data_IF_403903048138
#
_entry.id   IF_403903048138
#
_cell.length_a   1.000
_cell.length_b   1.000
_cell.length_c   1.000
_cell.angle_alpha   90.00
_cell.angle_beta   90.00
_cell.angle_gamma   90.00
#
_symmetry.space_group_name_H-M   'P 1'
#
loop_
_entity.id
_entity.type
_entity.pdbx_description
1 polymer ?
#
# COMPACT_ATOMS: atom_id res chain seq x y z
N UNK A 1 13.59 1.18 22.62
CA UNK A 1 13.06 2.25 22.83
C UNK A 1 12.83 3.45 21.84
N UNK A 2 11.31 3.47 21.49
CA UNK A 2 11.40 4.50 20.43
C UNK A 2 11.04 5.74 21.37
N UNK A 3 11.80 7.25 21.45
CA UNK A 3 11.62 8.37 22.00
C UNK A 3 10.68 8.99 21.70
N UNK A 4 9.72 8.92 21.74
CA UNK A 4 8.59 10.02 21.14
C UNK A 4 8.71 11.84 21.96
N UNK A 5 9.63 12.49 21.48
CA UNK A 5 9.68 13.92 21.78
C UNK A 5 8.91 14.59 21.62
N UNK A 6 8.23 15.31 22.15
CA UNK A 6 6.81 16.30 22.43
C UNK A 6 6.62 17.10 21.49
N UNK A 7 5.30 16.81 21.12
CA UNK A 7 3.81 18.02 21.10
C UNK A 7 2.65 17.80 20.10
N UNK A 8 1.57 18.03 20.89
CA UNK A 8 0.47 17.52 20.07
C UNK A 8 -0.11 16.67 18.94
N UNK A 9 -0.42 15.67 18.84
CA UNK A 9 -1.63 14.80 18.36
C UNK A 9 -2.70 15.06 17.43
N UNK A 10 -2.61 14.67 16.36
CA UNK A 10 -3.71 14.87 15.33
C UNK A 10 -3.26 13.90 14.15
N UNK A 11 -4.60 13.24 13.69
CA UNK A 11 -4.22 12.54 12.05
C UNK A 11 -3.18 13.61 11.63
N UNK A 12 -1.98 13.01 10.98
CA UNK A 12 -1.06 13.59 10.09
C UNK A 12 -0.62 14.50 11.24
N UNK A 13 -0.10 14.40 12.09
CA UNK A 13 1.17 14.86 13.03
C UNK A 13 2.11 13.98 13.41
N UNK A 14 3.19 13.91 12.55
CA UNK A 14 4.04 13.32 12.10
C UNK A 14 4.67 12.37 13.25
N UNK A 15 5.08 10.86 13.44
CA UNK A 15 5.91 9.89 14.30
C UNK A 15 7.38 10.55 14.02
N UNK A 16 8.27 10.65 14.94
CA UNK A 16 9.77 10.59 14.47
C UNK A 16 9.98 9.06 15.38
N UNK A 17 10.95 8.45 14.46
CA UNK A 17 11.44 7.68 14.15
C UNK A 17 13.11 7.39 14.39
N UNK A 18 13.66 6.42 15.27
CA UNK A 18 14.83 6.21 15.41
C UNK A 18 14.93 5.60 13.97
N UNK A 19 16.51 6.26 13.07
CA UNK A 19 16.86 5.58 11.94
C UNK A 19 17.23 4.42 11.75
N UNK A 20 18.00 3.29 13.50
CA UNK A 20 18.22 1.82 13.23
C UNK A 20 16.90 1.39 13.28
N UNK A 21 15.91 2.09 13.71
CA UNK A 21 14.50 1.05 13.68
C UNK A 21 14.05 0.87 12.41
N UNK A 22 14.19 2.01 11.38
CA UNK A 22 13.62 1.69 10.21
C UNK A 22 14.88 1.24 9.13
N UNK A 23 16.08 1.55 9.81
CA UNK A 23 17.27 0.74 8.86
C UNK A 23 16.79 -0.63 8.66
N UNK A 24 16.71 -1.01 10.07
CA UNK A 24 16.46 -3.02 10.40
C UNK A 24 15.24 -2.92 9.43
N UNK A 25 14.00 -2.56 9.50
CA UNK A 25 12.53 -3.11 9.33
C UNK A 25 13.13 -3.01 7.67
N UNK A 26 13.11 -2.06 7.28
CA UNK A 26 13.49 -1.90 5.66
C UNK A 26 14.57 -2.99 5.08
N UNK A 27 15.58 -3.40 5.65
CA UNK A 27 16.46 -4.44 5.77
C UNK A 27 15.77 -5.43 5.32
N UNK A 28 14.22 -5.90 6.35
CA UNK A 28 14.43 -6.82 6.24
C UNK A 28 13.29 -6.86 5.19
N UNK A 29 12.28 -6.09 5.14
CA UNK A 29 11.47 -5.64 3.58
C UNK A 29 11.91 -5.85 2.65
N UNK A 30 13.19 -5.60 2.09
CA UNK A 30 14.42 -6.29 1.01
C UNK A 30 14.16 -7.43 0.79
N UNK A 31 14.71 -7.91 2.27
CA UNK A 31 15.24 -9.32 1.65
C UNK A 31 13.93 -10.13 1.22
N UNK A 32 12.25 -9.94 1.93
CA UNK A 32 11.49 -10.46 0.96
C UNK A 32 11.37 -10.64 -0.31
N UNK A 33 11.43 -9.50 -0.56
CA UNK A 33 11.67 -8.78 -1.96
C UNK A 33 13.08 -10.01 -2.93
N UNK A 34 14.20 -9.96 -2.56
CA UNK A 34 15.25 -10.64 -2.78
C UNK A 34 14.88 -12.12 -2.74
N UNK A 35 14.11 -12.79 -1.68
CA UNK A 35 13.60 -14.34 -1.84
C UNK A 35 12.35 -14.38 -2.61
N UNK A 36 11.61 -13.61 -3.41
CA UNK A 36 10.56 -13.83 -4.24
C UNK A 36 11.53 -13.67 -5.79
N UNK A 37 12.39 -12.61 -6.00
CA UNK A 37 13.37 -12.60 -7.14
C UNK A 37 13.87 -13.73 -7.38
N UNK A 38 14.38 -14.83 -6.05
CA UNK A 38 15.00 -16.08 -5.98
C UNK A 38 13.65 -17.06 -6.95
N UNK A 39 12.82 -16.57 -6.27
CA UNK A 39 11.16 -17.54 -6.80
C UNK A 39 10.65 -17.49 -8.27
N UNK A 40 10.35 -16.47 -8.51
CA UNK A 40 10.18 -16.49 -9.94
C UNK A 40 11.69 -15.57 -11.02
N UNK A 41 12.65 -16.81 -10.68
CA UNK A 41 13.78 -16.20 -11.90
C UNK A 41 13.65 -16.40 -13.44
N UNK A 42 12.69 -17.23 -13.65
CA UNK A 42 12.29 -16.63 -15.24
C UNK A 42 10.68 -16.10 -15.46
N UNK A 43 10.60 -15.66 -16.50
CA UNK A 43 9.07 -15.20 -16.96
C UNK A 43 8.06 -16.65 -16.95
N UNK A 44 8.34 -17.13 -17.16
CA UNK A 44 7.66 -18.47 -17.02
C UNK A 44 7.45 -19.04 -15.38
N UNK A 45 8.29 -18.80 -14.33
CA UNK A 45 8.03 -18.94 -13.16
C UNK A 45 7.10 -18.27 -12.46
N UNK A 46 7.39 -16.65 -13.19
CA UNK A 46 6.80 -15.39 -12.59
C UNK A 46 5.22 -15.33 -13.05
N UNK A 47 4.90 -15.93 -14.38
CA UNK A 47 3.53 -16.56 -14.73
C UNK A 47 2.81 -17.43 -14.27
N UNK A 48 3.29 -18.15 -13.75
CA UNK A 48 2.61 -19.58 -12.91
C UNK A 48 2.77 -19.13 -11.83
N UNK A 49 3.39 -18.26 -10.90
CA UNK A 49 2.83 -17.33 -9.88
C UNK A 49 1.81 -16.47 -9.57
N UNK A 50 1.50 -16.09 -10.84
CA UNK A 50 0.79 -14.87 -10.74
C UNK A 50 -0.98 -15.76 -11.19
N UNK A 51 -0.53 -16.97 -12.01
CA UNK A 51 -1.62 -17.71 -12.36
C UNK A 51 -2.54 -18.12 -11.35
N UNK A 52 -1.44 -18.54 -9.96
CA UNK A 52 -1.80 -18.89 -8.88
C UNK A 52 -2.98 -18.38 -7.58
N UNK A 53 -2.89 -16.85 -8.25
CA UNK A 53 -3.26 -15.57 -7.08
C UNK A 53 -4.10 -15.20 -7.71
N UNK A 54 -4.38 -15.41 -8.90
CA UNK A 54 -5.70 -14.64 -9.60
C UNK A 54 -6.46 -15.47 -10.50
N UNK A 55 -7.40 -16.74 -10.27
CA UNK A 55 -7.87 -17.37 -10.54
C UNK A 55 -9.23 -17.11 -11.12
N UNK A 56 -9.87 -15.68 -11.01
CA UNK A 56 -10.76 -15.06 -11.62
C UNK A 56 -10.38 -14.75 -13.28
N UNK A 57 -11.42 -14.47 -14.02
CA UNK A 57 -11.81 -14.80 -15.36
C UNK A 57 -10.46 -13.31 -16.47
N UNK A 58 -11.07 -12.33 -15.39
CA UNK A 58 -10.04 -10.93 -16.04
C UNK A 58 -8.86 -11.45 -15.54
N UNK A 59 -8.76 -12.22 -14.08
CA UNK A 59 -7.00 -12.06 -13.54
C UNK A 59 -6.32 -13.52 -14.16
N UNK A 60 -6.83 -14.33 -15.23
CA UNK A 60 -6.57 -15.03 -16.05
C UNK A 60 -5.77 -14.63 -17.32
N UNK A 61 -6.75 -13.59 -17.44
CA UNK A 61 -6.28 -12.02 -18.33
C UNK A 61 -4.74 -11.37 -18.19
N UNK A 62 -4.79 -11.68 -16.67
CA UNK A 62 -3.68 -10.87 -16.44
C UNK A 62 -2.87 -11.57 -16.42
N UNK A 63 -2.51 -13.07 -16.69
CA UNK A 63 -1.05 -13.61 -16.69
C UNK A 63 -1.03 -14.12 -18.21
N UNK A 64 -0.43 -12.55 -19.07
CA UNK A 64 -0.12 -12.76 -20.01
C UNK A 64 1.55 -13.12 -20.20
N UNK A 65 2.18 -14.28 -21.03
CA UNK A 65 3.55 -13.91 -20.90
C UNK A 65 4.00 -13.04 -21.39
N UNK A 66 3.50 -12.00 -22.27
CA UNK A 66 4.47 -11.42 -23.14
C UNK A 66 4.67 -9.68 -21.91
N UNK A 67 3.57 -9.32 -21.23
CA UNK A 67 3.14 -9.08 -20.18
C UNK A 67 4.38 -8.85 -19.12
N UNK A 68 4.23 -10.51 -18.32
CA UNK A 68 5.13 -10.80 -17.61
C UNK A 68 6.42 -11.03 -17.69
N UNK A 69 6.99 -10.99 -19.18
CA UNK A 69 8.01 -11.00 -19.51
C UNK A 69 8.75 -9.40 -19.35
N UNK A 70 7.78 -8.52 -20.09
CA UNK A 70 8.55 -6.83 -19.83
C UNK A 70 8.51 -7.13 -18.36
N UNK A 71 8.17 -7.32 -17.12
CA UNK A 71 8.24 -6.74 -15.91
C UNK A 71 9.36 -7.46 -15.38
N UNK A 72 9.40 -8.69 -16.16
CA UNK A 72 10.41 -9.45 -15.15
C UNK A 72 11.57 -8.73 -16.11
N UNK A 73 11.90 -8.58 -17.23
CA UNK A 73 12.87 -7.45 -17.36
C UNK A 73 13.26 -5.75 -16.76
N UNK A 74 12.51 -5.54 -16.36
CA UNK A 74 12.84 -4.61 -15.51
C UNK A 74 13.09 -4.65 -13.99
N UNK A 75 12.73 -6.01 -13.80
CA UNK A 75 13.32 -6.57 -12.46
C UNK A 75 14.94 -6.58 -12.75
N UNK A 76 15.00 -7.41 -13.46
CA UNK A 76 16.39 -7.50 -14.16
C UNK A 76 17.53 -6.42 -13.76
N UNK A 77 17.00 -5.45 -14.26
CA UNK A 77 17.29 -4.13 -15.21
C UNK A 77 17.33 -3.11 -13.54
N UNK A 78 16.49 -3.92 -12.58
CA UNK A 78 16.79 -2.75 -11.17
C UNK A 78 15.54 -2.32 -10.65
N UNK A 79 14.51 -2.43 -11.53
CA UNK A 79 13.59 -2.39 -10.85
C UNK A 79 13.29 -2.47 -9.93
N UNK A 80 12.50 -1.73 -8.54
CA UNK A 80 11.62 -2.54 -7.78
C UNK A 80 10.81 -2.56 -7.50
N UNK A 81 10.59 -3.83 -6.40
CA UNK A 81 8.83 -4.19 -6.33
C UNK A 81 8.34 -3.07 -5.08
N UNK A 82 7.37 -2.38 -5.14
CA UNK A 82 6.82 -1.70 -4.18
C UNK A 82 6.14 -2.03 -3.39
N UNK A 83 6.46 -2.22 -2.13
CA UNK A 83 5.98 -3.33 -1.08
C UNK A 83 5.24 -2.64 0.28
N UNK A 84 4.39 -2.42 0.19
CA UNK A 84 4.24 -2.85 2.15
C UNK A 84 4.12 -3.49 2.91
N UNK A 85 4.94 -2.98 3.60
CA UNK A 85 5.74 -3.99 4.91
C UNK A 85 5.41 -3.54 6.51
N UNK A 86 4.21 -3.81 6.84
CA UNK A 86 3.03 -3.93 8.05
C UNK A 86 3.85 -4.19 9.31
N UNK A 87 4.29 -3.45 10.02
CA UNK A 87 4.73 -4.06 11.52
C UNK A 87 4.15 -2.92 12.64
N UNK A 88 3.48 -3.83 13.94
CA UNK A 88 2.88 -3.39 14.54
C UNK A 88 3.67 -3.51 15.93
N UNK A 89 3.70 -2.58 16.78
CA UNK A 89 4.37 -2.30 18.26
C UNK A 89 3.38 -3.46 19.34
N UNK A 90 3.93 -4.36 19.27
CA UNK A 90 3.49 -5.93 20.17
C UNK A 90 4.46 -6.12 21.44
N UNK A 91 3.87 -6.34 22.30
CA UNK A 91 4.54 -7.23 23.55
C UNK A 91 5.14 -8.69 22.55
N UNK A 92 5.86 -8.58 23.71
CA UNK A 92 7.23 -10.09 23.42
C UNK A 92 6.44 -11.22 24.79
N UNK A 93 7.23 -12.33 24.95
CA UNK A 93 6.86 -13.23 25.99
C UNK A 93 7.51 -12.66 27.36
N UNK A 94 7.93 -12.02 27.60
CA UNK A 94 8.70 -11.33 28.60
C UNK A 94 7.85 -9.33 28.68
N UNK A 95 6.97 -9.90 27.91
CA UNK A 95 6.52 -8.22 28.20
C UNK A 95 6.79 -6.77 27.47
N UNK A 96 8.16 -7.22 26.57
CA UNK A 96 8.88 -6.28 26.32
C UNK A 96 8.34 -5.86 25.06
N UNK A 97 8.49 -4.19 24.55
CA UNK A 97 8.05 -4.11 23.29
C UNK A 97 9.11 -4.58 22.18
N UNK A 98 8.25 -4.94 21.08
CA UNK A 98 9.17 -5.73 19.73
C UNK A 98 7.88 -5.03 18.58
N UNK A 99 8.68 -4.80 17.77
CA UNK A 99 8.04 -4.98 15.93
C UNK A 99 7.56 -6.46 16.13
N UNK A 100 6.25 -6.60 15.54
CA UNK A 100 6.13 -7.80 15.01
C UNK A 100 5.59 -7.93 13.22
N UNK A 101 5.36 -8.25 12.37
CA UNK A 101 4.93 -8.16 11.26
C UNK A 101 3.46 -8.88 11.30
N UNK A 102 2.27 -7.95 10.69
CA UNK A 102 0.90 -8.05 10.52
C UNK A 102 0.35 -8.53 9.18
N UNK A 103 1.03 -8.06 8.27
CA UNK A 103 0.64 -8.31 7.09
C UNK A 103 1.83 -7.50 5.77
N UNK A 104 2.26 -8.14 4.50
CA UNK A 104 2.85 -7.69 3.72
C UNK A 104 2.24 -7.28 2.54
N UNK A 105 2.56 -6.63 1.73
CA UNK A 105 1.50 -6.83 0.20
C UNK A 105 2.52 -6.04 -0.89
N UNK A 106 2.40 -6.10 -1.88
CA UNK A 106 2.96 -5.34 -3.22
C UNK A 106 2.23 -5.16 -3.72
N UNK A 107 2.07 -3.18 -3.26
CA UNK A 107 1.37 -2.17 -4.05
C UNK A 107 2.24 -1.39 -4.14
N UNK A 108 1.54 -0.29 -4.89
CA UNK A 108 1.74 0.77 -5.02
C UNK A 108 0.71 1.57 -4.45
N UNK A 109 0.80 2.42 -4.02
CA UNK A 109 0.19 3.76 -2.82
C UNK A 109 1.35 4.75 -2.00
N UNK A 110 0.34 6.06 -1.51
CA UNK A 110 0.59 6.86 -1.50
C UNK A 110 1.88 7.49 -1.77
N UNK A 111 2.50 7.67 -3.22
CA UNK A 111 3.23 7.96 -3.49
C UNK A 111 3.60 9.46 -3.63
N UNK A 112 2.36 9.99 -4.14
CA UNK A 112 2.31 11.27 -4.30
C UNK A 112 1.60 12.50 -3.03
N UNK A 113 1.01 11.08 -2.43
CA UNK A 113 0.63 11.93 -0.88
C UNK A 113 1.74 12.92 -0.45
N UNK A 114 2.69 11.64 -0.25
CA UNK A 114 3.45 11.54 1.17
C UNK A 114 4.38 13.04 1.44
N UNK A 115 4.93 13.64 0.30
CA UNK A 115 5.53 14.69 0.21
C UNK A 115 4.44 15.83 0.56
N UNK A 116 2.89 16.09 0.20
CA UNK A 116 2.41 17.13 0.92
C UNK A 116 1.99 16.95 2.07
N UNK A 117 1.83 15.87 2.97
CA UNK A 117 1.94 16.18 4.26
C UNK A 117 3.27 16.25 5.09
N UNK A 118 3.98 15.81 4.12
CA UNK A 118 5.51 16.02 5.39
C UNK A 118 5.28 17.79 5.03
N UNK A 119 5.39 18.74 3.94
CA UNK A 119 5.21 20.04 3.97
C UNK A 119 4.21 20.42 5.22
N UNK A 120 2.59 20.10 4.76
CA UNK A 120 1.90 20.18 6.06
C UNK A 120 2.28 20.63 7.59
N UNK A 121 2.99 19.17 7.79
CA UNK A 121 3.67 19.04 8.86
C UNK A 121 4.90 19.41 9.93
N UNK A 122 5.44 20.21 8.69
CA UNK A 122 6.97 21.28 8.76
C UNK A 122 5.83 22.72 8.74
N UNK A 123 5.11 23.04 8.21
CA UNK A 123 4.18 24.42 8.19
C UNK A 123 3.53 24.50 9.49
N UNK A 124 2.98 23.50 10.12
CA UNK A 124 2.41 22.92 11.28
C UNK A 124 3.39 23.12 12.14
N UNK A 125 4.56 23.08 12.43
CA UNK A 125 5.40 22.80 13.31
C UNK A 125 6.53 23.20 12.38
N UNK A 126 7.34 24.09 12.76
CA UNK A 126 8.67 24.57 11.89
C UNK A 126 9.93 23.96 12.82
N UNK A 127 9.61 23.16 14.11
CA UNK A 127 10.98 22.56 14.30
C UNK A 127 11.15 21.17 13.81
N UNK A 128 10.37 21.04 13.14
CA UNK A 128 9.87 19.73 12.46
C UNK A 128 11.49 19.49 11.17
N UNK A 129 11.33 20.83 10.49
CA UNK A 129 11.97 21.11 9.00
C UNK A 129 13.66 20.18 9.14
N UNK A 130 14.30 20.28 10.63
CA UNK A 130 15.22 19.53 10.38
C UNK A 130 15.28 17.72 10.19
N UNK A 131 13.77 17.31 10.20
CA UNK A 131 13.51 16.31 9.81
C UNK A 131 13.42 16.00 8.04
N UNK A 132 13.29 17.08 7.15
CA UNK A 132 13.16 16.99 6.09
C UNK A 132 13.65 16.32 5.13
N UNK A 133 15.09 16.45 5.35
CA UNK A 133 16.35 15.52 4.66
C UNK A 133 16.41 13.97 5.29
N UNK A 134 15.62 13.77 6.30
CA UNK A 134 16.11 12.56 6.83
C UNK A 134 14.89 11.50 6.05
N UNK A 135 14.05 11.84 4.79
CA UNK A 135 13.04 11.26 4.56
C UNK A 135 13.13 10.95 3.38
N UNK A 136 12.80 9.90 2.68
CA UNK A 136 12.97 9.14 1.33
C UNK A 136 11.67 9.87 0.63
N UNK A 137 11.99 10.85 -0.52
CA UNK A 137 10.62 11.49 -1.24
C UNK A 137 10.15 10.39 -2.55
N UNK A 138 9.24 9.64 -2.53
CA UNK A 138 9.06 8.96 -3.63
C UNK A 138 8.65 9.36 -4.96
N UNK A 139 8.35 10.70 -4.55
CA UNK A 139 8.00 11.59 -6.19
C UNK A 139 9.52 11.23 -6.80
N UNK A 140 10.39 11.47 -6.22
CA UNK A 140 11.78 11.42 -7.02
C UNK A 140 11.51 10.34 -8.23
N UNK A 141 11.62 9.36 -7.48
CA UNK A 141 11.58 7.83 -8.17
C UNK A 141 10.68 7.63 -9.42
N UNK A 142 9.54 8.36 -9.06
CA UNK A 142 7.99 8.63 -10.26
C UNK A 142 8.75 9.22 -11.36
N UNK A 143 8.98 10.69 -10.94
CA UNK A 143 10.22 10.88 -11.82
C UNK A 143 11.27 10.75 -12.56
N UNK A 144 12.35 9.63 -11.78
CA UNK A 144 12.85 8.77 -12.73
C UNK A 144 12.18 7.62 -13.33
N UNK A 145 11.01 7.11 -13.07
CA UNK A 145 10.49 6.12 -14.03
C UNK A 145 10.24 6.93 -15.27
N UNK A 146 9.39 8.19 -14.93
CA UNK A 146 8.92 8.49 -16.31
C UNK A 146 10.31 8.94 -17.27
N UNK A 147 11.50 9.11 -16.74
CA UNK A 147 12.56 10.01 -17.66
C UNK A 147 13.03 8.65 -17.95
N UNK A 148 13.59 7.35 -17.60
CA UNK A 148 14.00 6.31 -17.92
C UNK A 148 13.15 4.83 -18.32
N UNK A 149 12.12 5.02 -18.24
CA UNK A 149 11.54 3.89 -18.86
C UNK A 149 10.20 4.37 -19.92
N UNK A 150 9.78 6.17 -19.29
CA UNK A 150 8.95 6.39 -20.50
C UNK A 150 9.33 7.23 -21.67
N UNK A 151 10.94 7.69 -21.55
CA UNK A 151 11.72 9.15 -22.32
C UNK A 151 10.63 10.22 -22.26
N UNK A 152 10.72 10.44 -20.69
CA UNK A 152 10.08 11.86 -20.65
C UNK A 152 7.93 11.75 -21.42
N UNK A 153 7.79 10.82 -21.68
CA UNK A 153 6.14 10.58 -22.31
C UNK A 153 5.29 10.51 -21.00
N UNK A 154 4.08 10.63 -21.22
CA UNK A 154 2.98 10.55 -20.42
C UNK A 154 2.81 9.21 -19.84
N UNK A 155 2.82 9.17 -18.45
CA UNK A 155 2.77 7.91 -18.05
C UNK A 155 1.35 7.97 -16.96
N UNK A 156 0.46 7.25 -17.79
CA UNK A 156 -1.53 7.14 -17.85
C UNK A 156 -1.22 6.38 -16.36
N UNK A 157 -1.53 6.62 -15.30
CA UNK A 157 -2.18 6.32 -14.19
C UNK A 157 -3.87 5.95 -13.99
N UNK A 158 -3.90 4.52 -13.49
CA UNK A 158 -4.92 4.28 -13.98
C UNK A 158 -5.69 3.55 -12.58
N UNK A 159 -6.80 3.26 -12.17
CA UNK A 159 -8.02 2.85 -10.94
C UNK A 159 -8.86 2.64 -11.90
N UNK A 160 -9.87 1.50 -10.91
CA UNK A 160 -11.11 1.57 -11.11
C UNK A 160 -12.13 2.91 -11.06
N UNK A 161 -12.20 3.31 -10.09
CA UNK A 161 -12.50 4.59 -9.42
C UNK A 161 -11.69 6.01 -9.22
N UNK A 162 -11.02 6.29 -10.30
CA UNK A 162 -9.97 7.31 -10.02
C UNK A 162 -9.69 8.71 -8.94
N UNK A 163 -11.28 9.16 -9.56
CA UNK A 163 -11.59 10.51 -9.26
C UNK A 163 -12.59 10.34 -7.88
N UNK A 164 -13.30 9.21 -7.33
CA UNK A 164 -14.30 8.99 -6.21
C UNK A 164 -13.67 8.29 -5.46
N UNK A 165 -12.71 7.41 -5.58
CA UNK A 165 -12.12 6.65 -4.16
C UNK A 165 -11.65 7.43 -3.63
N UNK A 166 -10.96 6.94 -2.11
CA UNK A 166 -10.43 7.58 -0.73
C UNK A 166 -9.45 7.55 -0.92
N UNK A 167 -8.47 7.71 -2.36
CA UNK A 167 -7.08 7.86 -2.35
C UNK A 167 -7.22 8.46 -3.85
N UNK A 168 -7.91 8.93 -4.52
CA UNK A 168 -8.63 10.03 -5.46
C UNK A 168 -7.10 11.17 -5.74
N UNK A 169 -7.08 11.70 -4.45
CA UNK A 169 -6.25 12.70 -4.38
C UNK A 169 -4.74 12.07 -4.53
N UNK A 170 -4.02 11.13 -4.54
CA UNK A 170 -2.98 10.27 -4.34
C UNK A 170 -3.01 9.98 -6.14
N UNK A 171 -3.87 9.58 -6.37
CA UNK A 171 -3.91 9.19 -7.80
C UNK A 171 -3.94 10.60 -8.84
N UNK A 172 -4.38 11.25 -8.57
CA UNK A 172 -4.61 12.96 -9.42
C UNK A 172 -2.53 13.06 -9.25
N UNK A 173 -2.47 13.27 -7.59
CA UNK A 173 -1.02 14.13 -7.73
C UNK A 173 -0.02 12.99 -8.10
N UNK A 174 -0.22 11.14 -8.57
CA UNK A 174 0.89 10.75 -9.10
C UNK A 174 0.47 11.47 -10.77
N UNK A 175 -0.80 11.37 -11.50
CA UNK A 175 -1.39 11.66 -12.67
C UNK A 175 -0.53 12.63 -13.72
N UNK A 176 -0.24 14.03 -12.07
CA UNK A 176 0.50 14.95 -12.60
C UNK A 176 2.17 15.03 -12.56
N UNK A 177 2.34 14.04 -11.76
CA UNK A 177 3.92 13.88 -11.78
C UNK A 177 3.96 12.85 -12.80
N UNK A 178 3.28 11.71 -13.57
CA UNK A 178 4.00 11.70 -14.31
C UNK A 178 3.36 11.83 -15.84
N UNK A 179 2.57 12.93 -15.59
CA UNK A 179 2.07 13.61 -17.01
C UNK A 179 2.39 14.89 -17.18
N UNK A 180 1.45 15.92 -16.83
CA UNK A 180 1.60 17.40 -16.48
C UNK A 180 0.33 17.60 -15.63
N UNK A 181 0.70 19.03 -15.18
CA UNK A 181 -0.35 19.73 -14.28
C UNK A 181 -2.00 19.43 -14.84
N UNK A 182 -2.49 19.14 -15.69
CA UNK A 182 -3.99 19.07 -16.15
C UNK A 182 -4.39 17.39 -16.30
N UNK A 183 -3.12 16.56 -16.14
CA UNK A 183 -3.56 15.13 -16.11
C UNK A 183 -4.13 15.00 -15.07
N UNK A 184 -4.90 13.44 -15.38
CA UNK A 184 -6.05 12.85 -14.62
C UNK A 184 -5.38 11.40 -14.49
N UNK A 185 -5.82 10.80 -13.42
CA UNK A 185 -6.33 9.32 -13.46
C UNK A 185 -7.69 8.81 -13.98
N UNK A 186 -7.11 7.32 -14.46
CA UNK A 186 -8.47 7.11 -15.77
C UNK A 186 -8.71 5.95 -15.27
N UNK A 187 -10.04 5.60 -15.67
CA UNK A 187 -10.71 4.33 -15.62
C UNK A 187 -10.08 3.68 -16.46
N UNK A 188 -10.02 2.26 -16.16
CA UNK A 188 -10.29 0.90 -17.65
C UNK A 188 -11.52 1.34 -18.15
N UNK A 189 -12.81 1.39 -17.33
CA UNK A 189 -14.30 1.80 -18.18
C UNK A 189 -14.23 2.42 -19.17
N UNK A 190 -13.10 3.58 -19.78
CA UNK A 190 -12.60 4.51 -21.04
C UNK A 190 -11.38 4.57 -21.72
N UNK A 191 -11.07 2.82 -21.29
CA UNK A 191 -10.68 2.29 -22.80
C UNK A 191 -11.36 2.23 -23.82
N UNK A 192 -10.19 1.91 -25.20
CA UNK A 192 -11.02 1.59 -26.46
C UNK A 192 -9.94 1.47 -27.51
N UNK A 193 -10.31 1.12 -28.57
CA UNK A 193 -9.44 1.01 -29.53
C UNK A 193 -9.40 1.26 -31.25
N UNK A 194 -8.98 2.23 -31.62
CA UNK A 194 -9.11 2.56 -32.88
C UNK A 194 -7.35 2.52 -33.63
N UNK A 195 -7.97 2.21 -35.20
CA UNK A 195 -6.43 2.08 -35.86
C UNK A 195 -5.79 0.97 -35.14
N UNK A 196 -5.89 -0.16 -34.76
CA UNK A 196 -5.17 -1.15 -33.93
C UNK A 196 -4.34 -0.56 -32.68
N UNK A 197 -4.36 0.66 -31.96
CA UNK A 197 -3.76 1.35 -31.54
C UNK A 197 -5.03 1.38 -30.12
N UNK A 198 -4.63 1.81 -28.62
CA UNK A 198 -5.04 1.80 -27.63
C UNK A 198 -5.28 2.97 -27.18
N UNK A 199 -6.29 3.79 -26.99
CA UNK A 199 -6.73 4.94 -26.97
C UNK A 199 -7.84 5.14 -25.15
N UNK A 200 -7.65 6.51 -24.16
CA UNK A 200 -8.30 6.16 -23.25
C UNK A 200 -9.19 7.74 -23.43
N UNK A 201 -9.93 7.45 -22.87
CA UNK A 201 -10.67 8.96 -22.77
C UNK A 201 -10.52 9.31 -21.12
N UNK A 202 -10.02 10.70 -20.94
CA UNK A 202 -9.72 11.25 -20.14
C UNK A 202 -11.02 12.30 -19.36
N UNK A 203 -11.64 11.82 -17.81
CA UNK A 203 -12.96 12.66 -17.50
C UNK A 203 -12.92 12.92 -16.61
N UNK A 204 -13.13 14.20 -15.80
CA UNK A 204 -13.26 14.67 -14.84
C UNK A 204 -14.18 13.98 -13.94
N UNK A 205 -14.73 14.58 -12.71
CA UNK A 205 -14.88 13.97 -11.59
C UNK A 205 -16.46 14.24 -12.21
N UNK A 206 -16.88 14.83 -12.99
CA UNK A 206 -18.55 15.19 -13.05
C UNK A 206 -18.79 14.22 -14.44
N UNK A 207 -17.87 13.69 -15.01
CA UNK A 207 -18.09 12.44 -16.41
C UNK A 207 -17.23 12.94 -17.63
N UNK A 208 -17.05 14.59 -17.90
CA UNK A 208 -17.30 15.30 -18.74
C UNK A 208 -15.94 14.46 -19.28
N UNK A 209 -16.28 14.38 -20.32
CA UNK A 209 -14.72 14.18 -21.22
C UNK A 209 -13.84 15.24 -21.51
N UNK A 210 -12.46 15.54 -21.41
CA UNK A 210 -11.17 16.33 -21.19
C UNK A 210 -10.49 15.92 -22.18
N UNK A 211 -10.17 15.03 -22.33
CA UNK A 211 -9.25 14.79 -23.39
C UNK A 211 -9.14 13.04 -23.75
N UNK A 212 -8.84 12.90 -25.06
CA UNK A 212 -8.02 11.57 -25.01
C UNK A 212 -6.80 11.33 -25.43
N UNK A 213 -6.47 10.11 -24.72
CA UNK A 213 -4.77 10.39 -24.60
C UNK A 213 -4.68 8.39 -25.47
N UNK A 214 -3.30 8.22 -25.98
CA UNK A 214 -2.92 7.26 -26.32
C UNK A 214 -2.24 6.11 -25.34
N UNK A 215 -2.42 5.08 -24.91
CA UNK A 215 -2.09 4.20 -23.92
C UNK A 215 -0.86 3.42 -24.03
N UNK A 216 0.23 4.31 -23.95
CA UNK A 216 1.71 3.63 -24.56
C UNK A 216 2.03 3.41 -23.09
N UNK A 217 2.57 4.08 -22.07
CA UNK A 217 2.61 3.37 -20.79
C UNK A 217 1.83 3.61 -19.67
N UNK A 218 1.43 2.34 -18.99
CA UNK A 218 0.57 2.40 -17.55
C UNK A 218 0.91 1.79 -16.49
N UNK A 219 0.45 3.01 -15.54
CA UNK A 219 0.52 2.93 -14.23
C UNK A 219 -0.55 2.33 -13.55
N UNK A 220 -0.52 0.88 -13.13
CA UNK A 220 -2.11 0.37 -13.16
C UNK A 220 -2.36 0.10 -11.72
N UNK A 221 -3.23 0.67 -10.83
CA UNK A 221 -3.48 0.41 -9.51
C UNK A 221 -4.01 -0.18 -8.82
N UNK A 222 -5.26 -0.95 -9.78
CA UNK A 222 -5.99 -1.61 -9.29
C UNK A 222 -5.58 -3.05 -8.49
N UNK A 223 -6.49 -3.31 -7.11
CA UNK A 223 -6.28 -4.58 -6.27
C UNK A 223 -7.12 -5.31 -6.80
N UNK A 224 -7.17 -7.11 -6.46
CA UNK A 224 -7.96 -7.35 -6.53
C UNK A 224 -9.07 -7.62 -6.33
N UNK A 225 -9.72 -6.89 -5.40
CA UNK A 225 -11.14 -6.58 -5.05
C UNK A 225 -11.67 -5.62 -6.21
N UNK A 226 -10.56 -4.59 -7.02
CA UNK A 226 -10.80 -3.27 -7.83
C UNK A 226 -11.23 -4.39 -8.91
N UNK A 227 -10.72 -5.50 -9.42
CA UNK A 227 -10.88 -6.56 -10.53
C UNK A 227 -12.17 -6.60 -10.85
N UNK A 228 -12.27 -7.27 -9.38
CA UNK A 228 -13.56 -7.69 -8.67
C UNK A 228 -14.71 -6.95 -9.43
N UNK A 229 -14.70 -6.02 -8.62
CA UNK A 229 -15.44 -4.97 -9.22
C UNK A 229 -16.07 -4.20 -10.16
N UNK A 230 -14.51 -4.37 -11.18
CA UNK A 230 -14.84 -4.44 -12.70
C UNK A 230 -15.58 -5.32 -13.35
N UNK A 231 -15.28 -6.52 -12.69
CA UNK A 231 -15.80 -7.99 -14.12
C UNK A 231 -17.44 -7.73 -13.56
N UNK A 232 -17.96 -7.48 -12.04
CA UNK A 232 -18.95 -7.16 -11.97
C UNK A 232 -19.76 -6.30 -12.70
N UNK A 233 -19.31 -4.96 -12.73
CA UNK A 233 -19.78 -3.71 -13.80
C UNK A 233 -19.78 -4.01 -14.98
N UNK A 234 -18.95 -4.77 -15.61
CA UNK A 234 -19.00 -5.20 -17.10
C UNK A 234 -19.47 -6.29 -17.51
N UNK A 235 -20.77 -6.89 -16.36
CA UNK A 235 -20.72 -8.40 -16.16
C UNK A 235 -21.81 -8.52 -17.58
N UNK A 236 -22.59 -7.36 -18.20
CA UNK A 236 -23.48 -7.77 -18.89
C UNK A 236 -23.32 -7.13 -20.07
N UNK A 237 -22.05 -6.67 -20.41
CA UNK A 237 -21.16 -6.38 -21.99
C UNK A 237 -20.52 -6.95 -22.04
N UNK A 238 -21.02 -8.28 -23.13
CA UNK A 238 -19.68 -9.16 -23.72
C UNK A 238 -18.81 -8.01 -24.17
N UNK A 239 -18.56 -7.03 -24.79
CA UNK A 239 -18.10 -5.99 -25.47
C UNK A 239 -17.08 -5.73 -25.10
N UNK A 240 -17.45 -5.28 -24.44
CA UNK A 240 -16.32 -4.18 -23.30
C UNK A 240 -15.54 -5.03 -22.62
N UNK A 241 -16.31 -6.54 -22.29
CA UNK A 241 -15.35 -7.21 -21.55
C UNK A 241 -14.23 -8.15 -22.44
N UNK A 242 -14.34 -8.51 -23.47
CA UNK A 242 -13.69 -8.28 -24.37
C UNK A 242 -12.73 -7.92 -24.51
N UNK A 243 -12.84 -6.19 -25.44
CA UNK A 243 -12.12 -5.44 -24.66
C UNK A 243 -11.02 -5.64 -24.23
N UNK A 244 -11.74 -5.61 -22.70
CA UNK A 244 -11.19 -5.22 -21.36
C UNK A 244 -9.99 -6.82 -21.41
N UNK A 245 -10.21 -7.24 -21.45
CA UNK A 245 -9.18 -8.76 -21.47
C UNK A 245 -8.39 -8.75 -22.55
N UNK A 246 -8.49 -8.16 -24.07
CA UNK A 246 -7.29 -7.83 -24.81
C UNK A 246 -6.63 -6.44 -24.24
N UNK A 247 -6.97 -5.68 -23.56
CA UNK A 247 -6.01 -4.74 -23.19
C UNK A 247 -4.97 -5.22 -22.31
N UNK A 248 -5.47 -5.57 -21.26
CA UNK A 248 -4.62 -5.87 -20.16
C UNK A 248 -3.58 -7.20 -20.78
N UNK A 249 -3.85 -7.54 -21.74
CA UNK A 249 -3.21 -8.81 -22.26
C UNK A 249 -2.25 -8.31 -22.88
N UNK A 250 -2.07 -7.25 -23.61
CA UNK A 250 -1.36 -6.19 -24.61
C UNK A 250 -0.11 -6.06 -24.40
N UNK A 251 1.14 -7.03 -24.68
CA UNK A 251 2.19 -6.96 -24.54
C UNK A 251 2.84 -5.64 -25.31
N UNK A 252 2.34 -4.78 -26.29
CA UNK A 252 2.45 -3.42 -26.96
C UNK A 252 2.56 -2.24 -26.10
N UNK A 253 1.54 -2.61 -25.17
CA UNK A 253 1.74 -1.30 -24.04
C UNK A 253 2.90 -1.64 -23.27
N UNK A 254 2.91 -0.71 -22.70
CA UNK A 254 4.76 -0.53 -21.91
C UNK A 254 4.25 -0.42 -20.38
N UNK A 255 3.52 -1.44 -19.46
CA UNK A 255 3.20 -1.45 -18.22
C UNK A 255 4.35 -1.25 -17.15
N UNK A 256 4.09 0.12 -16.73
CA UNK A 256 5.14 0.12 -15.61
C UNK A 256 4.78 -0.85 -14.54
N UNK A 257 3.64 -0.44 -14.18
CA UNK A 257 2.88 -1.75 -13.14
C UNK A 257 1.79 -2.22 -13.54
N UNK A 258 0.91 -3.32 -13.54
CA UNK A 258 0.35 -3.97 -14.17
C UNK A 258 -0.59 -4.64 -13.12
N UNK A 259 -2.07 -4.51 -12.84
CA UNK A 259 -3.02 -5.07 -11.70
C UNK A 259 -2.61 -6.35 -11.54
N UNK A 260 -1.98 -7.71 -12.60
CA UNK A 260 -1.62 -8.67 -11.78
C UNK A 260 -0.32 -8.65 -10.74
N UNK A 261 0.20 -7.76 -11.13
CA UNK A 261 1.59 -7.59 -9.80
C UNK A 261 1.65 -6.73 -8.67
N UNK A 262 -0.03 -6.14 -8.62
CA UNK A 262 -0.47 -5.90 -7.31
C UNK A 262 -1.28 -7.03 -6.62
N UNK A 263 -0.51 -6.97 -5.27
CA UNK A 263 -0.64 -8.27 -4.40
C UNK A 263 -0.09 -9.45 -5.12
N UNK A 264 1.02 -9.64 -5.89
CA UNK A 264 2.13 -10.66 -6.33
C UNK A 264 2.98 -11.27 -4.74
N UNK A 265 2.97 -10.33 -4.00
CA UNK A 265 3.37 -11.14 -2.56
C UNK A 265 1.90 -10.31 -1.94
N UNK A 266 1.52 -11.31 -1.12
CA UNK A 266 0.40 -10.92 -0.25
C UNK A 266 0.59 -11.77 0.99
N UNK A 267 -0.39 -12.13 2.09
CA UNK A 267 -0.70 -12.81 3.04
C UNK A 267 -0.42 -14.13 3.40
N UNK A 268 -0.46 -14.49 2.46
CA UNK A 268 0.32 -16.40 1.82
C UNK A 268 1.47 -15.92 2.11
N UNK A 269 2.52 -15.31 1.80
CA UNK A 269 3.96 -15.62 1.29
C UNK A 269 4.31 -15.13 3.00
N UNK A 270 3.24 -14.81 4.06
CA UNK A 270 3.94 -14.07 5.49
C UNK A 270 4.84 -15.39 6.17
N UNK A 271 4.62 -16.38 6.41
CA UNK A 271 5.33 -17.46 6.64
C UNK A 271 6.88 -17.39 6.21
N UNK A 272 7.35 -16.60 5.11
CA UNK A 272 8.29 -16.45 4.72
C UNK A 272 9.02 -15.74 5.54
N UNK A 273 8.87 -14.73 6.57
CA UNK A 273 9.56 -14.19 7.42
C UNK A 273 10.33 -15.31 8.92
N UNK A 274 9.79 -16.55 8.73
CA UNK A 274 10.46 -17.61 9.67
C UNK A 274 11.49 -18.09 9.00
N UNK A 275 11.81 -18.21 7.83
CA UNK A 275 12.51 -18.57 6.66
C UNK A 275 13.90 -17.81 6.72
N UNK A 276 13.63 -16.57 6.48
CA UNK A 276 14.78 -15.13 5.88
C UNK A 276 15.17 -14.62 7.69
N UNK A 277 16.39 -15.44 8.22
CA UNK A 277 17.03 -14.63 9.12
C UNK A 277 16.50 -13.35 9.53
N UNK A 278 16.86 -12.28 8.50
CA UNK A 278 16.75 -10.81 9.26
C UNK A 278 15.45 -10.33 9.50
N UNK A 279 14.27 -11.32 9.12
CA UNK A 279 13.01 -11.31 9.19
C UNK A 279 12.61 -12.32 10.72
N UNK A 280 13.14 -13.15 11.13
CA UNK A 280 12.48 -13.70 11.97
C UNK A 280 12.40 -13.13 13.09
N UNK A 281 12.88 -12.04 13.54
CA UNK A 281 12.32 -10.90 14.91
C UNK A 281 11.15 -10.42 14.42
N UNK A 282 10.43 -10.28 13.34
CA UNK A 282 9.17 -9.84 13.23
C UNK A 282 8.43 -11.20 12.93
N UNK A 283 8.93 -11.82 13.28
CA UNK A 283 7.65 -13.28 12.86
C UNK A 283 6.67 -13.53 13.68
N UNK A 284 5.47 -13.84 13.24
CA UNK A 284 4.82 -14.59 14.25
C UNK A 284 4.79 -15.90 13.68
N UNK A 285 3.46 -16.92 14.90
CA UNK A 285 3.52 -18.13 13.88
C UNK A 285 2.50 -18.22 12.94
N UNK A 286 2.82 -18.78 11.67
CA UNK A 286 1.48 -18.49 10.61
C UNK A 286 1.74 -19.89 10.46
N UNK A 287 0.26 -20.34 10.18
CA UNK A 287 -0.23 -21.64 9.23
C UNK A 287 -0.93 -21.21 7.75
N UNK A 288 -0.59 -21.64 7.06
CA UNK A 288 -0.98 -21.44 5.70
C UNK A 288 -2.35 -22.67 5.48
N UNK A 289 -2.84 -22.00 4.64
CA UNK A 289 -4.39 -23.27 3.31
C UNK A 289 -3.57 -24.79 3.89
N UNK A 290 -4.84 -25.41 4.67
CA UNK A 290 -4.51 -26.87 4.06
C UNK A 290 -3.72 -27.40 4.97
N UNK A 291 -2.95 -26.77 5.94
CA UNK A 291 -1.66 -26.71 7.09
C UNK A 291 -2.70 -27.43 8.53
N UNK A 292 -2.13 -28.56 8.87
CA UNK A 292 -2.52 -28.89 10.56
C UNK A 292 -2.23 -27.77 11.27
N UNK A 293 -2.83 -27.18 12.12
CA UNK A 293 -2.51 -26.19 13.42
C UNK A 293 -1.84 -27.29 14.59
N UNK A 294 -0.75 -27.35 14.36
CA UNK A 294 0.17 -28.06 15.48
C UNK A 294 0.42 -27.62 16.98
N UNK A 295 0.10 -26.36 17.41
CA UNK A 295 -0.11 -25.76 19.03
C UNK A 295 -1.38 -25.55 19.03
N UNK A 296 -1.08 -25.48 20.85
CA UNK A 296 -2.23 -24.43 21.04
C UNK A 296 -2.16 -22.86 21.15
N UNK A 297 -3.59 -22.93 21.32
CA UNK A 297 -3.23 -21.18 21.01
C UNK A 297 -3.91 -19.86 20.56
N UNK A 298 -4.70 -19.16 20.84
CA UNK A 298 -4.86 -17.96 20.13
C UNK A 298 -4.21 -17.58 18.69
N UNK A 299 -5.21 -17.66 17.84
CA UNK A 299 -4.96 -16.98 16.43
C UNK A 299 -5.88 -16.08 15.68
N UNK A 300 -5.48 -15.46 14.78
CA UNK A 300 -6.20 -14.70 13.95
C UNK A 300 -6.13 -15.27 12.59
N UNK A 301 -7.50 -15.21 12.73
CA UNK A 301 -7.82 -16.17 10.93
C UNK A 301 -8.63 -15.01 10.42
N UNK A 302 -7.72 -15.15 8.68
CA UNK A 302 -7.38 -13.95 8.30
C UNK A 302 -7.84 -14.13 6.54
N UNK A 303 -8.19 -14.01 5.79
CA UNK A 303 -8.88 -14.15 4.54
C UNK A 303 -7.61 -13.28 3.87
N UNK A 304 -6.99 -14.58 2.99
CA UNK A 304 -5.42 -13.71 1.85
C UNK A 304 -5.87 -12.74 0.99
N UNK A 305 -7.08 -12.75 0.43
CA UNK A 305 -7.39 -11.67 -0.37
C UNK A 305 -8.39 -10.47 -0.22
N UNK A 306 -8.49 -10.41 1.07
CA UNK A 306 -9.01 -9.24 2.06
C UNK A 306 -8.46 -8.02 2.74
N UNK A 307 -8.32 -6.69 2.49
CA UNK A 307 -7.37 -5.93 2.60
C UNK A 307 -8.52 -4.83 3.75
N UNK A 308 -7.67 -3.98 4.74
CA UNK A 308 -8.08 -3.16 5.58
C UNK A 308 -8.91 -3.42 6.69
N UNK A 309 -8.47 -4.58 6.93
CA UNK A 309 -8.81 -5.78 8.47
C UNK A 309 -10.69 -6.35 8.54
N UNK A 310 -11.01 -6.32 7.25
CA UNK A 310 -12.56 -7.22 6.79
C UNK A 310 -12.56 -8.67 6.94
N UNK A 311 -13.35 -9.25 7.31
CA UNK A 311 -13.36 -10.75 7.56
C UNK A 311 -12.73 -11.50 8.63
N UNK A 312 -11.78 -10.78 9.52
CA UNK A 312 -10.97 -11.03 10.53
C UNK A 312 -11.70 -11.83 11.33
N UNK A 313 -11.28 -13.28 12.06
CA UNK A 313 -11.68 -13.83 12.95
C UNK A 313 -10.72 -14.19 14.38
N UNK A 314 -10.70 -14.05 15.70
CA UNK A 314 -10.10 -14.50 16.37
C UNK A 314 -10.80 -15.84 17.24
N UNK A 315 -9.60 -16.69 16.91
CA UNK A 315 -9.80 -18.25 17.07
C UNK A 315 -9.32 -18.64 18.11
N UNK A 316 -9.79 -19.42 19.52
CA UNK A 316 -8.96 -20.38 20.38
C UNK A 316 -8.96 -22.33 19.56
N UNK A 317 -7.44 -22.04 19.83
CA UNK A 317 -7.60 -23.64 18.72
C UNK A 317 -6.84 -24.67 20.05
N UNK A 318 -7.32 -25.70 19.91
CA UNK A 318 -6.23 -26.90 20.59
C UNK A 318 -5.85 -27.45 19.68
N UNK A 319 -4.30 -27.54 19.64
CA UNK A 319 -4.03 -28.80 18.85
C UNK A 319 -3.98 -30.34 19.03
N UNK A 320 -4.73 -30.49 20.03
CA UNK A 320 -5.49 -32.31 19.90
C UNK A 320 -6.91 -32.14 19.33
N UNK A 321 -7.23 -30.82 19.19
CA UNK A 321 -8.02 -31.26 17.34
C UNK A 321 -7.73 -31.22 16.08
N UNK A 322 -6.43 -31.37 15.84
CA UNK A 322 -6.23 -31.47 14.63
C UNK A 322 -6.68 -30.46 13.62
N UNK A 323 -7.15 -29.00 14.04
CA UNK A 323 -7.64 -28.22 13.89
C UNK A 323 -6.74 -27.67 11.91
N UNK A 324 -7.52 -27.98 10.59
CA UNK A 324 -7.03 -27.49 9.42
C UNK A 324 -7.21 -26.39 8.62
N UNK A 325 -5.84 -25.34 8.64
CA UNK A 325 -6.59 -24.31 8.43
C UNK A 325 -7.45 -23.89 7.15
N UNK A 326 -8.65 -23.52 7.22
CA UNK A 326 -9.50 -23.26 5.45
C UNK A 326 -9.19 -22.96 4.83
N UNK A 327 -9.50 -23.51 3.24
CA UNK A 327 -8.95 -22.66 1.85
C UNK A 327 -9.34 -21.49 1.95
N UNK A 328 -8.52 -20.93 1.58
CA UNK A 328 -8.47 -18.86 1.10
C UNK A 328 -7.90 -18.13 2.53
N UNK A 329 -7.54 -18.90 3.76
CA UNK A 329 -7.15 -18.60 4.72
C UNK A 329 -5.94 -18.69 5.02
N UNK A 330 -5.83 -18.06 6.25
CA UNK A 330 -4.34 -18.16 7.15
C UNK A 330 -4.66 -18.13 8.50
N UNK A 331 -3.77 -18.32 9.19
CA UNK A 331 -4.05 -18.71 10.80
C UNK A 331 -3.42 -17.69 11.24
N UNK A 332 -3.04 -16.15 11.86
CA UNK A 332 -1.39 -15.95 12.10
C UNK A 332 -1.53 -15.63 13.63
N UNK A 333 -0.61 -15.95 14.41
CA UNK A 333 -0.51 -16.13 15.91
C UNK A 333 -1.00 -15.00 16.81
N UNK A 334 -1.95 -14.64 17.44
CA UNK A 334 -2.41 -13.73 18.01
C UNK A 334 -1.49 -12.57 18.64
N UNK A 335 -1.31 -11.48 17.74
CA UNK A 335 -0.44 -10.72 18.61
C UNK A 335 -0.85 -9.28 19.77
N UNK A 336 -0.38 -9.70 20.66
CA UNK A 336 -0.68 -8.73 21.70
C UNK A 336 -0.13 -7.18 21.86
N UNK A 337 -0.57 -6.25 21.47
CA UNK A 337 -0.32 -5.23 20.99
C UNK A 337 0.28 -4.25 21.77
N UNK A 338 1.13 -3.78 21.66
CA UNK A 338 1.36 -2.95 22.63
C UNK A 338 1.17 -1.09 23.41
N UNK A 339 0.38 -1.11 24.17
CA UNK A 339 0.23 -0.17 24.71
C UNK A 339 0.86 1.49 24.28
N UNK A 340 0.86 2.29 23.80
CA UNK A 340 1.57 3.07 23.94
C UNK A 340 1.08 4.10 24.54
N UNK A 341 1.25 4.75 25.25
CA UNK A 341 1.53 6.46 26.16
C UNK A 341 1.10 6.98 25.01
N UNK A 342 0.14 7.74 24.62
CA UNK A 342 0.32 9.33 23.71
C UNK A 342 -0.72 10.22 24.85
N UNK A 343 0.06 11.26 24.61
CA UNK A 343 -0.57 12.44 25.18
C UNK A 343 -1.02 13.13 23.85
N UNK A 344 -2.21 13.26 23.83
CA UNK A 344 -2.93 14.46 23.07
C UNK A 344 -3.00 16.06 23.42
N UNK A 345 -2.15 16.42 23.19
CA UNK A 345 -1.88 18.11 23.95
C UNK A 345 -2.85 19.01 23.34
N UNK A 346 -3.56 18.79 22.09
CA UNK A 346 -4.49 19.38 21.76
C UNK A 346 -5.71 20.01 22.40
N UNK A 347 -5.48 18.39 23.12
CA UNK A 347 -7.19 17.85 23.81
C UNK A 347 -6.96 17.82 25.44
N UNK A 348 -6.16 18.52 25.68
CA UNK A 348 -4.59 18.42 27.01
C UNK A 348 -5.10 16.11 27.71
N UNK A 349 -5.52 15.55 26.75
CA UNK A 349 -5.49 14.28 27.10
C UNK A 349 -4.72 13.35 27.08
N UNK A 350 -4.43 12.65 28.04
CA UNK A 350 -3.69 11.53 27.91
C UNK A 350 -4.46 9.89 27.60
N UNK A 351 -3.77 9.24 26.41
CA UNK A 351 -4.68 7.94 26.25
C UNK A 351 -3.56 6.79 25.69
N UNK A 352 -3.95 5.63 25.66
CA UNK A 352 -3.04 4.51 25.30
C UNK A 352 -3.75 4.31 23.71
N UNK A 353 -2.71 4.27 22.75
CA UNK A 353 -2.98 3.91 21.67
C UNK A 353 -2.03 2.37 20.98
N UNK A 354 -2.42 1.81 19.88
CA UNK A 354 -1.75 0.92 19.08
C UNK A 354 -0.85 1.72 18.12
N UNK A 355 0.00 1.51 17.90
CA UNK A 355 1.14 1.92 16.91
C UNK A 355 1.41 0.54 15.51
N UNK A 356 0.85 0.89 14.29
CA UNK A 356 1.59 0.24 13.27
C UNK A 356 2.47 1.45 12.13
N UNK A 357 3.73 0.63 12.38
CA UNK A 357 4.38 1.05 10.87
C UNK A 357 4.73 0.43 9.56
N UNK A 358 4.01 0.87 8.67
CA UNK A 358 4.19 0.90 7.22
C UNK A 358 5.23 1.31 6.60
N UNK A 359 6.48 0.44 5.98
CA UNK A 359 7.53 0.43 5.52
C UNK A 359 7.39 0.25 4.19
N UNK A 360 7.20 1.07 2.94
CA UNK A 360 7.66 0.97 1.96
C UNK A 360 8.44 1.41 0.65
N UNK A 361 9.58 0.46 0.57
CA UNK A 361 10.49 0.16 -0.57
C UNK A 361 9.23 1.17 -2.10
N UNK A 362 9.91 1.84 -2.45
CA UNK A 362 9.84 2.68 -3.46
C UNK A 362 9.95 1.72 -4.90
N UNK A 363 9.01 2.10 -5.54
CA UNK A 363 9.44 1.73 -7.37
C UNK A 363 10.73 2.53 -7.85
N UNK A 364 11.80 2.02 -8.21
CA UNK A 364 13.01 2.66 -7.94
C UNK A 364 13.85 2.06 -9.19
N UNK A 365 14.25 2.69 -10.11
CA UNK A 365 15.30 2.32 -11.20
C UNK A 365 16.37 2.38 -11.23
N UNK A 366 17.26 1.11 -11.85
CA UNK A 366 18.63 1.14 -11.56
C UNK A 366 19.69 1.39 -10.60
N UNK A 367 18.94 1.30 -9.07
CA UNK A 367 19.49 1.66 -8.17
C UNK A 367 20.18 0.73 -7.65
N UNK A 368 21.35 0.77 -6.93
CA UNK A 368 21.82 -0.40 -6.03
C UNK A 368 20.69 -0.33 -4.89
N UNK A 369 20.73 -1.46 -3.81
CA UNK A 369 20.27 -2.10 -2.74
C UNK A 369 20.42 -0.98 -1.73
N UNK A 370 21.66 -0.20 -1.83
CA UNK A 370 21.96 1.08 -0.62
C UNK A 370 21.37 2.15 -1.65
N UNK A 371 21.25 2.44 -2.33
CA UNK A 371 20.40 3.65 -2.94
C UNK A 371 18.98 3.62 -2.75
N UNK A 372 18.04 2.42 -2.39
CA UNK A 372 16.58 2.55 -2.77
C UNK A 372 16.42 2.94 -1.11
N UNK A 373 15.56 4.29 -1.34
CA UNK A 373 15.12 5.11 -0.38
C UNK A 373 13.55 4.17 -0.22
N UNK A 374 13.32 4.10 1.64
CA UNK A 374 11.79 3.88 1.51
C UNK A 374 11.16 4.81 2.15
N UNK A 375 9.47 5.07 1.60
CA UNK A 375 9.22 6.01 3.00
C UNK A 375 7.91 5.20 3.75
N UNK A 376 7.86 6.10 4.60
CA UNK A 376 7.21 5.46 5.73
C UNK A 376 5.88 6.27 6.52
N UNK A 377 4.98 5.31 6.88
CA UNK A 377 3.66 5.65 7.08
C UNK A 377 3.63 5.43 8.70
N UNK A 378 2.31 5.78 9.43
CA UNK A 378 2.21 5.47 10.47
C UNK A 378 0.81 5.29 10.82
N UNK A 379 0.31 4.19 11.17
CA UNK A 379 -0.90 4.14 11.72
C UNK A 379 -1.17 4.31 13.56
N UNK A 380 -1.80 4.82 13.56
CA UNK A 380 -1.96 5.04 15.10
C UNK A 380 -3.65 5.18 15.49
N UNK A 381 -3.71 4.09 15.75
CA UNK A 381 -5.24 3.49 16.60
C UNK A 381 -5.51 4.02 18.27
N UNK A 382 -6.14 4.92 18.85
CA UNK A 382 -6.31 4.96 20.04
C UNK A 382 -7.05 3.33 20.61
N UNK A 383 -6.73 2.61 21.71
CA UNK A 383 -7.47 1.74 22.19
C UNK A 383 -8.44 1.95 22.55
N UNK A 384 -9.67 1.29 22.15
CA UNK A 384 -11.16 1.52 22.34
C UNK A 384 -11.43 1.12 23.71
N UNK A 385 -10.93 1.86 24.95
CA UNK A 385 -11.38 1.90 26.48
C UNK A 385 -12.72 1.96 25.88
N UNK A 386 -13.85 1.59 26.52
CA UNK A 386 -14.60 1.18 27.80
C UNK A 386 -14.90 1.69 28.91
N UNK A 387 -14.87 3.43 28.39
CA UNK A 387 -15.04 4.19 29.75
C UNK A 387 -17.31 3.98 30.31
N UNK A 388 -17.46 3.69 31.44
CA UNK A 388 -18.55 3.67 32.15
C UNK A 388 -19.21 3.06 30.62
N UNK A 389 -19.34 2.23 30.47
CA UNK A 389 -20.35 1.36 29.68
C UNK A 389 -21.05 2.01 28.42
N UNK A 390 -20.25 3.12 27.98
CA UNK A 390 -20.60 3.81 26.22
C UNK A 390 -19.15 3.72 25.75
N UNK A 391 -19.47 3.38 24.62
CA UNK A 391 -18.64 3.44 23.53
C UNK A 391 -18.31 4.91 22.64
N UNK A 392 -17.65 5.95 24.27
CA UNK A 392 -18.04 6.98 22.99
C UNK A 392 -16.88 7.58 21.98
N UNK A 393 -17.77 7.78 20.95
CA UNK A 393 -17.21 8.63 19.67
C UNK A 393 -16.51 10.04 20.04
N UNK A 394 -16.02 9.78 20.65
CA UNK A 394 -14.99 11.26 21.56
C UNK A 394 -13.83 11.43 21.65
N UNK A 395 -13.31 11.26 20.56
CA UNK A 395 -11.73 11.46 20.37
C UNK A 395 -11.55 12.18 18.63
N UNK A 396 -12.54 12.69 18.06
CA UNK A 396 -12.53 12.91 16.77
C UNK A 396 -11.97 13.85 16.33
N UNK A 397 -11.95 15.42 17.09
CA UNK A 397 -11.56 16.73 17.05
C UNK A 397 -10.69 17.23 16.69
N UNK A 398 -9.29 16.52 16.82
CA UNK A 398 -7.64 16.80 16.73
C UNK A 398 -7.84 16.37 15.47
N UNK A 399 -8.52 15.28 14.96
CA UNK A 399 -8.34 14.59 14.02
C UNK A 399 -8.48 15.27 12.88
N UNK A 400 -10.28 15.95 12.55
CA UNK A 400 -10.65 16.79 12.32
C UNK A 400 -9.78 17.52 11.94
N UNK A 401 -9.12 18.55 12.48
CA UNK A 401 -8.32 19.72 12.40
C UNK A 401 -7.18 19.73 11.45
N UNK A 402 -6.34 18.83 11.84
CA UNK A 402 -5.39 18.24 10.94
C UNK A 402 -5.99 17.88 9.13
N UNK A 403 -7.11 17.09 9.34
CA UNK A 403 -7.63 16.85 7.83
C UNK A 403 -7.86 18.04 7.30
N UNK A 404 -8.34 19.30 7.93
CA UNK A 404 -9.22 20.14 7.46
C UNK A 404 -7.63 21.42 6.82
N UNK A 405 -6.71 21.36 7.37
CA UNK A 405 -5.78 22.16 7.48
C UNK A 405 -4.92 21.52 6.21
N UNK A 406 -4.99 20.09 5.72
CA UNK A 406 -4.61 19.29 4.65
C UNK A 406 -5.29 19.89 3.25
N UNK A 407 -6.67 19.81 3.83
CA UNK A 407 -8.30 20.34 2.79
C UNK A 407 -7.22 21.64 2.07
N UNK A 408 -7.44 22.36 3.32
CA UNK A 408 -7.15 24.11 3.08
C UNK A 408 -5.82 24.25 2.65
N UNK A 409 -4.73 23.58 2.45
CA UNK A 409 -3.49 23.57 1.71
C UNK A 409 -3.50 22.98 0.60
N UNK A 410 -4.79 22.18 0.44
CA UNK A 410 -4.63 21.85 -0.86
C UNK A 410 -5.19 22.57 -1.88
N UNK A 411 -6.15 23.15 -0.92
CA UNK A 411 -7.13 23.90 -1.96
C UNK A 411 -6.37 25.40 -2.53
N UNK A 412 -6.04 25.61 -1.44
CA UNK A 412 -4.60 26.68 -1.74
C UNK A 412 -3.31 26.42 -2.70
N UNK A 413 -3.56 25.42 -2.90
CA UNK A 413 -2.38 24.93 -3.92
C UNK A 413 -2.47 24.80 -5.21
N UNK A 414 -3.96 24.10 -5.37
CA UNK A 414 -4.31 23.67 -6.81
C UNK A 414 -5.54 24.28 -7.10
N UNK A 415 -6.22 25.19 -6.56
CA UNK A 415 -7.63 25.28 -6.30
C UNK A 415 -8.49 24.67 -5.98
N UNK A 416 -8.59 23.35 -5.78
CA UNK A 416 -9.53 22.74 -5.76
C UNK A 416 -9.93 21.70 -4.36
N UNK A 417 -11.32 22.25 -3.98
CA UNK A 417 -11.32 21.55 -2.72
C UNK A 417 -11.84 19.95 -3.00
N UNK A 418 -11.03 19.02 -1.89
CA UNK A 418 -11.22 18.00 -1.54
C UNK A 418 -12.45 17.65 -0.36
N UNK A 419 -12.97 16.95 -0.67
CA UNK A 419 -13.99 15.99 0.83
C UNK A 419 -12.94 15.61 1.68
N UNK A 420 -13.18 15.66 2.70
CA UNK A 420 -12.42 14.59 4.20
C UNK A 420 -12.41 13.20 4.02
N UNK A 421 -13.34 12.78 3.56
CA UNK A 421 -13.56 11.25 2.88
C UNK A 421 -12.49 10.76 1.91
N UNK A 422 -12.18 11.54 1.34
CA UNK A 422 -11.24 11.07 0.13
C UNK A 422 -9.60 10.82 0.74
N UNK A 423 -9.12 11.42 2.18
CA UNK A 423 -8.28 11.32 2.88
C UNK A 423 -8.17 9.67 3.25
N UNK A 424 -6.66 9.17 3.12
CA UNK A 424 -6.36 8.66 4.01
C UNK A 424 -6.48 7.81 5.02
N UNK A 425 -7.45 6.67 5.68
CA UNK A 425 -7.77 6.83 6.70
C UNK A 425 -6.43 6.57 8.02
N UNK A 426 -6.71 7.12 9.03
CA UNK A 426 -5.79 6.92 10.20
C UNK A 426 -3.85 7.44 10.01
N UNK A 427 -3.92 7.45 8.78
CA UNK A 427 -2.05 7.21 8.28
C UNK A 427 -1.65 8.97 8.65
N UNK A 428 -0.50 8.80 9.54
CA UNK A 428 0.22 9.99 9.47
C UNK A 428 1.76 9.65 8.81
N UNK A 429 2.62 10.70 8.17
CA UNK A 429 4.02 10.81 8.20
C UNK A 429 4.69 10.63 8.74
N UNK A 430 5.97 9.63 8.71
CA UNK A 430 6.78 9.15 9.40
C UNK A 430 8.43 10.14 9.21
N UNK A 431 8.82 11.03 10.57
CA UNK A 431 10.22 11.49 10.07
C UNK A 431 11.13 10.87 11.47
N UNK A 432 12.81 10.43 10.11
CA UNK A 432 13.43 9.67 10.77
C UNK A 432 14.74 11.09 12.12
N UNK A 433 14.71 10.61 13.19
CA UNK A 433 16.10 10.86 13.67
C UNK A 433 17.05 10.33 13.49
N UNK A 434 17.94 11.22 12.69
CA UNK A 434 19.43 11.41 12.54
C UNK A 434 20.28 11.14 13.65
#
# INVERSE_FOLDING_TARGET
MVNIERKFWSYGHPIVVKKEVVEEIFKASLAICDWFKKQINTPEKLSQWVDKRTPYLLGKSLSSYQVNKQLFNYINQGFNIPFEFDVLLSIDSQGSPKFTCVEFQSAIGYLGWIKGLTDICVLADNSLTKYQSSYHNPINDLIEIKIELAKNQEIIVMDINPLTSRTSVDLIEMAKILGDEKSLPVSPLDVYREDGKWYINVRNKNNQHIRTIQANYVLCRMTKSDIISLEKQIAGDVKKRNLLLDFFRDGSIQWIWHPAWQNILDKRDLQVLQEINCCQKYASLIYQENQVVTSDGVYVKKPMDETGGYNQEVIQISASRNYIVPNGYIFQEFIKVYPLQVDIKALNLSTLATLELRVMPTIAWNKSNKQRGSYLMARLAPRREKIAGKITKTNILPIQDSVDRWITWYKNKTGTTVPATDMPFGMCPVFIET
#
